data_IF_049135575346
#
_entry.id   IF_049135575346
#
_cell.length_a   1.000
_cell.length_b   1.000
_cell.length_c   1.000
_cell.angle_alpha   90.00
_cell.angle_beta   90.00
_cell.angle_gamma   90.00
#
_symmetry.space_group_name_H-M   'P 1'
#
loop_
_entity.id
_entity.type
_entity.pdbx_description
1 polymer ?
#
# COMPACT_ATOMS: atom_id res chain seq x y z
N UNK A 1 2.43 11.29 -25.00
CA UNK A 1 1.19 11.74 -25.28
C UNK A 1 0.39 11.60 -24.50
N UNK A 2 0.25 11.72 -23.39
CA UNK A 2 -0.73 11.37 -22.07
C UNK A 2 -0.86 12.69 -21.42
N UNK A 3 0.12 13.37 -21.39
CA UNK A 3 0.06 14.94 -20.61
C UNK A 3 -0.62 15.83 -21.51
N UNK A 4 -1.15 15.42 -22.77
CA UNK A 4 -1.57 16.91 -23.63
C UNK A 4 -3.06 16.64 -23.12
N UNK A 5 -3.25 15.36 -23.20
CA UNK A 5 -5.37 14.84 -22.90
C UNK A 5 -5.78 15.45 -21.52
N UNK A 6 -4.84 15.40 -20.40
CA UNK A 6 -5.21 16.16 -18.85
C UNK A 6 -5.07 17.69 -19.09
N UNK A 7 -4.34 18.22 -19.70
CA UNK A 7 -4.20 19.56 -20.58
C UNK A 7 -5.57 20.31 -20.68
N UNK A 8 -5.93 19.52 -21.88
CA UNK A 8 -7.14 19.72 -22.09
C UNK A 8 -8.62 19.50 -21.58
N UNK A 9 -8.28 18.63 -20.26
CA UNK A 9 -9.64 18.09 -19.81
C UNK A 9 -9.66 19.79 -18.82
N UNK A 10 -8.62 19.88 -18.17
CA UNK A 10 -8.79 21.29 -17.10
C UNK A 10 -8.75 22.34 -17.55
N UNK A 11 -8.63 22.82 -18.92
CA UNK A 11 -9.03 23.80 -19.48
C UNK A 11 -10.37 24.03 -19.66
N UNK A 12 -11.75 23.08 -20.11
CA UNK A 12 -13.01 23.02 -19.79
C UNK A 12 -13.91 23.79 -18.49
N UNK A 13 -12.77 23.44 -17.52
CA UNK A 13 -13.69 24.08 -16.33
C UNK A 13 -13.64 24.98 -15.63
N UNK A 14 -14.09 25.92 -14.89
CA UNK A 14 -13.87 26.86 -14.27
C UNK A 14 -13.15 26.22 -12.67
N UNK A 15 -12.21 26.85 -11.90
CA UNK A 15 -11.28 26.35 -11.30
C UNK A 15 -11.04 27.46 -10.22
N UNK A 16 -11.53 26.77 -8.69
CA UNK A 16 -10.91 27.89 -8.05
C UNK A 16 -9.96 27.82 -7.17
N UNK A 17 -8.68 27.89 -7.62
CA UNK A 17 -7.88 27.22 -7.76
C UNK A 17 -6.76 27.30 -8.68
N UNK A 18 -5.48 27.56 -8.41
CA UNK A 18 -4.44 27.79 -10.13
C UNK A 18 -4.12 26.30 -10.16
N UNK A 19 -3.58 25.94 -11.54
CA UNK A 19 -3.42 24.88 -11.61
C UNK A 19 -2.20 24.63 -12.83
N UNK A 20 -1.78 23.41 -12.84
CA UNK A 20 -0.16 24.11 -13.99
C UNK A 20 0.04 22.80 -14.27
N UNK A 21 0.62 22.54 -15.71
CA UNK A 21 1.27 21.16 -15.81
C UNK A 21 2.87 21.12 -16.19
N UNK A 22 3.22 20.53 -15.77
CA UNK A 22 4.87 19.99 -15.59
C UNK A 22 5.27 18.90 -16.41
N UNK A 23 6.72 19.16 -17.06
CA UNK A 23 7.18 18.03 -17.26
C UNK A 23 7.80 17.26 -16.44
N UNK A 24 8.08 17.15 -15.39
CA UNK A 24 8.92 16.88 -14.11
C UNK A 24 8.02 17.07 -13.12
N UNK A 25 8.76 16.06 -11.70
CA UNK A 25 7.86 15.98 -10.84
C UNK A 25 8.69 17.23 -9.89
N UNK A 26 10.17 17.71 -10.61
CA UNK A 26 10.99 18.63 -9.35
C UNK A 26 10.16 19.89 -9.71
N UNK A 27 9.79 19.91 -11.23
CA UNK A 27 9.06 21.27 -11.44
C UNK A 27 7.85 21.65 -11.31
N UNK A 28 7.05 20.50 -10.74
CA UNK A 28 5.55 20.45 -9.78
C UNK A 28 5.83 20.78 -8.31
N UNK A 29 7.02 20.54 -7.84
CA UNK A 29 7.68 20.71 -6.70
C UNK A 29 8.15 21.70 -5.90
N UNK A 30 8.54 22.35 -6.84
CA UNK A 30 9.21 24.02 -6.88
C UNK A 30 7.92 24.99 -7.04
N UNK A 31 6.73 24.17 -7.55
CA UNK A 31 5.56 25.32 -7.95
C UNK A 31 4.43 24.93 -6.88
N UNK A 32 4.78 24.11 -6.37
CA UNK A 32 3.58 23.52 -5.21
C UNK A 32 4.51 24.31 -3.73
N UNK A 33 5.66 25.12 -4.04
CA UNK A 33 6.85 25.24 -3.02
C UNK A 33 6.90 24.18 -2.20
N UNK A 34 7.27 23.14 -2.47
CA UNK A 34 7.65 22.03 -1.38
C UNK A 34 9.36 21.74 -1.63
N UNK A 35 9.99 20.81 -0.51
CA UNK A 35 11.75 20.63 -0.95
C UNK A 35 11.76 19.42 -2.08
N UNK A 36 12.50 19.92 -3.16
CA UNK A 36 12.72 18.92 -4.44
C UNK A 36 13.48 18.38 -4.03
N UNK A 37 14.10 17.37 -2.56
CA UNK A 37 14.60 16.34 -2.03
C UNK A 37 13.29 15.12 -2.24
N UNK A 38 12.00 15.59 -2.48
CA UNK A 38 10.77 14.79 -2.42
C UNK A 38 10.69 14.05 -3.78
N UNK A 39 11.78 14.59 -4.90
CA UNK A 39 11.56 14.11 -6.31
C UNK A 39 12.22 12.90 -5.96
N UNK A 40 13.20 12.57 -5.29
CA UNK A 40 13.93 11.53 -5.36
C UNK A 40 13.54 10.38 -4.40
N UNK A 41 12.26 10.97 -3.39
CA UNK A 41 11.92 9.60 -3.01
C UNK A 41 10.73 9.24 -3.68
N UNK A 42 10.20 10.30 -4.35
CA UNK A 42 9.13 10.19 -5.49
C UNK A 42 9.52 8.64 -6.21
N UNK A 43 10.23 9.12 -6.56
CA UNK A 43 11.00 8.60 -8.31
C UNK A 43 11.56 7.08 -7.63
N UNK A 44 11.89 6.84 -6.57
CA UNK A 44 12.31 5.87 -6.07
C UNK A 44 11.00 4.91 -5.74
N UNK A 45 10.01 5.30 -5.10
CA UNK A 45 8.78 4.91 -4.87
C UNK A 45 7.73 4.32 -5.63
N UNK A 46 8.27 5.05 -7.22
CA UNK A 46 7.69 5.05 -8.67
C UNK A 46 8.56 3.26 -9.01
N UNK A 47 9.94 4.01 -9.04
CA UNK A 47 10.79 2.74 -9.50
C UNK A 47 9.91 1.42 -8.76
N UNK A 48 9.91 1.03 -8.02
CA UNK A 48 9.34 0.05 -6.45
C UNK A 48 8.04 -0.48 -7.31
N UNK A 49 7.18 0.69 -7.39
CA UNK A 49 5.80 0.22 -7.44
C UNK A 49 5.89 -0.29 -9.14
N UNK A 50 6.62 0.54 -9.95
CA UNK A 50 6.78 -0.35 -11.32
C UNK A 50 7.54 -1.17 -11.48
N UNK A 51 8.49 -1.90 -10.36
CA UNK A 51 8.63 -3.40 -10.36
C UNK A 51 7.95 -4.04 -9.82
N UNK A 52 6.71 -3.52 -8.71
CA UNK A 52 5.65 -4.45 -8.59
C UNK A 52 4.87 -5.45 -9.70
N UNK A 53 5.08 -7.00 -9.44
CA UNK A 53 4.60 -7.76 -10.66
C UNK A 53 3.04 -8.07 -10.35
N UNK A 54 2.21 -6.88 -11.62
CA UNK A 54 0.96 -6.84 -11.88
C UNK A 54 0.04 -7.92 -11.41
N UNK A 55 0.35 -9.20 -11.04
CA UNK A 55 -0.58 -9.89 -10.06
C UNK A 55 -0.68 -9.77 -8.69
N UNK A 56 0.59 -9.30 -7.98
CA UNK A 56 0.87 -8.76 -6.28
C UNK A 56 0.20 -6.96 -6.02
N UNK A 57 -0.02 -6.79 -7.83
CA UNK A 57 -0.86 -4.99 -7.57
C UNK A 57 -2.28 -5.59 -7.35
N UNK A 58 -3.06 -5.89 -8.26
CA UNK A 58 -4.07 -6.71 -8.60
C UNK A 58 -4.97 -7.13 -7.16
N UNK A 59 -3.91 -8.09 -6.79
CA UNK A 59 -3.97 -9.05 -5.16
C UNK A 59 -4.39 -8.31 -4.61
N UNK A 60 -3.77 -6.79 -4.13
CA UNK A 60 -3.90 -5.94 -3.13
C UNK A 60 -4.94 -5.33 -3.19
N UNK A 61 -5.60 -4.97 -4.22
CA UNK A 61 -7.21 -4.34 -4.36
C UNK A 61 -8.37 -5.40 -3.81
N UNK A 62 -8.38 -6.35 -3.49
CA UNK A 62 -9.02 -7.92 -2.99
C UNK A 62 -8.66 -8.11 -1.66
N UNK A 63 -7.92 -7.52 -0.64
CA UNK A 63 -6.92 -8.34 0.56
C UNK A 63 -7.50 -7.61 1.78
N UNK A 64 -8.39 -6.47 1.57
CA UNK A 64 -8.91 -6.09 2.62
C UNK A 64 -9.80 -6.39 3.78
N UNK A 65 -10.28 -7.57 3.65
CA UNK A 65 -11.33 -8.55 4.40
C UNK A 65 -10.24 -9.88 4.77
N UNK A 66 -9.05 -9.99 4.05
CA UNK A 66 -8.71 -10.84 4.45
C UNK A 66 -9.41 -12.34 3.97
N UNK A 67 -9.35 -12.62 2.42
CA UNK A 67 -10.28 -13.41 2.31
C UNK A 67 -9.38 -14.45 2.00
N UNK A 68 -10.10 -15.83 1.99
CA UNK A 68 -9.83 -17.37 1.60
C UNK A 68 -9.21 -17.00 0.28
N UNK A 69 -7.47 -17.98 -0.14
CA UNK A 69 -7.43 -18.21 -1.56
C UNK A 69 -7.90 -18.29 -2.44
N UNK A 70 -9.31 -19.16 -2.26
CA UNK A 70 -10.53 -19.38 -3.17
C UNK A 70 -10.99 -18.16 -3.55
N UNK A 71 -11.59 -17.75 -2.44
CA UNK A 71 -12.76 -16.30 -2.72
C UNK A 71 -11.75 -14.98 -3.45
N UNK A 72 -10.24 -15.01 -3.07
CA UNK A 72 -9.24 -14.09 -3.41
C UNK A 72 -9.04 -14.33 -4.99
N UNK A 73 -8.67 -15.42 -5.40
CA UNK A 73 -8.67 -15.94 -7.01
C UNK A 73 -10.09 -15.51 -7.87
N UNK A 74 -10.91 -16.03 -7.22
CA UNK A 74 -12.10 -15.70 -7.98
C UNK A 74 -12.48 -14.16 -8.30
N UNK A 75 -12.29 -13.27 -7.33
CA UNK A 75 -12.14 -12.00 -7.33
C UNK A 75 -10.83 -11.29 -8.53
N UNK A 76 -9.94 -11.88 -8.50
CA UNK A 76 -8.78 -11.55 -9.72
C UNK A 76 -9.38 -12.15 -10.91
N UNK A 77 -9.92 -13.49 -10.85
CA UNK A 77 -10.71 -13.72 -11.86
C UNK A 77 -9.64 -14.94 -12.38
N UNK A 78 -9.47 -15.59 -11.40
CA UNK A 78 -8.30 -16.51 -11.88
C UNK A 78 -8.67 -18.03 -11.18
N UNK A 79 -8.31 -19.40 -11.16
CA UNK A 79 -8.37 -20.60 -10.46
C UNK A 79 -6.87 -19.92 -9.33
N UNK A 80 -6.92 -20.60 -7.99
CA UNK A 80 -6.50 -20.89 -7.21
C UNK A 80 -4.89 -21.27 -7.59
N UNK A 81 -5.07 -21.97 -8.70
CA UNK A 81 -3.45 -22.98 -8.92
C UNK A 81 -2.83 -22.10 -9.84
N UNK A 82 -3.98 -21.23 -9.99
CA UNK A 82 -3.01 -20.10 -11.71
C UNK A 82 -2.77 -18.52 -10.44
N UNK A 83 -3.52 -18.51 -9.46
CA UNK A 83 -2.76 -17.27 -8.42
C UNK A 83 -1.73 -17.73 -8.02
N UNK A 84 -1.39 -18.89 -7.16
CA UNK A 84 -0.32 -19.53 -6.87
C UNK A 84 0.38 -19.47 -7.58
N UNK A 85 0.39 -20.04 -8.82
CA UNK A 85 1.95 -20.17 -9.88
C UNK A 85 2.44 -18.71 -10.11
N UNK A 86 1.43 -17.74 -10.47
CA UNK A 86 1.73 -16.44 -10.48
C UNK A 86 2.39 -15.80 -9.56
N UNK A 87 1.78 -15.95 -8.43
CA UNK A 87 2.45 -15.74 -7.12
C UNK A 87 3.90 -15.88 -7.39
N UNK A 88 4.09 -17.48 -7.38
CA UNK A 88 5.32 -18.06 -7.29
C UNK A 88 6.42 -17.75 -8.26
N UNK A 89 5.75 -17.20 -9.36
CA UNK A 89 6.61 -16.14 -10.61
C UNK A 89 6.87 -15.07 -10.15
N UNK A 90 6.64 -14.60 -9.83
CA UNK A 90 6.55 -13.44 -8.81
C UNK A 90 7.63 -13.57 -7.22
N UNK A 91 8.16 -14.42 -6.72
CA UNK A 91 8.90 -15.10 -5.96
C UNK A 91 8.10 -13.86 -4.59
N UNK A 92 6.56 -14.74 -4.55
CA UNK A 92 6.22 -14.32 -3.32
C UNK A 92 5.12 -15.16 -3.06
N UNK A 93 4.48 -15.23 -1.92
CA UNK A 93 3.17 -16.52 -1.79
C UNK A 93 1.82 -15.80 -1.22
N UNK A 94 0.53 -16.16 -1.34
CA UNK A 94 -0.91 -15.76 -1.16
C UNK A 94 -1.00 -15.31 0.48
N UNK A 95 -0.31 -16.01 1.43
CA UNK A 95 -0.02 -16.33 2.73
C UNK A 95 0.87 -14.45 2.86
N UNK A 96 2.57 -14.63 2.31
CA UNK A 96 3.02 -13.66 2.05
C UNK A 96 2.19 -12.21 2.15
N UNK A 97 1.63 -12.48 0.82
CA UNK A 97 0.46 -10.71 0.37
C UNK A 97 -0.58 -10.75 1.55
N UNK A 98 -1.08 -11.63 2.24
CA UNK A 98 -2.17 -11.54 3.17
C UNK A 98 -1.50 -11.11 4.05
N UNK A 99 -0.29 -11.35 4.65
CA UNK A 99 0.48 -10.72 6.16
C UNK A 99 1.08 -9.51 6.19
N UNK A 100 1.24 -9.44 4.76
CA UNK A 100 1.75 -7.72 4.37
C UNK A 100 0.31 -6.76 4.34
N UNK A 101 -1.17 -7.43 4.04
CA UNK A 101 -1.54 -6.49 3.84
C UNK A 101 -2.48 -6.32 5.66
N UNK A 102 -2.02 -7.29 6.24
CA UNK A 102 -2.62 -7.47 8.09
C UNK A 102 -2.18 -6.44 8.15
N UNK A 103 -0.18 -6.08 8.15
CA UNK A 103 0.53 -5.53 8.87
C UNK A 103 0.42 -3.95 8.17
N UNK A 104 0.10 -3.63 7.14
CA UNK A 104 -0.56 -2.16 6.45
C UNK A 104 -1.48 -1.52 7.11
N UNK A 105 -2.92 -2.85 8.00
CA UNK A 105 -3.76 -2.31 8.25
C UNK A 105 -3.31 -2.02 9.68
N UNK A 106 -2.25 -3.17 10.55
CA UNK A 106 -2.22 -2.82 11.49
C UNK A 106 -1.57 -1.12 12.16
N UNK A 107 -0.63 -1.40 10.93
CA UNK A 107 0.13 0.43 11.08
C UNK A 107 -0.83 1.62 11.46
N UNK A 108 -1.97 1.27 10.63
CA UNK A 108 -2.63 2.66 10.86
C UNK A 108 -3.40 2.46 11.77
N UNK A 109 -3.85 1.05 12.07
CA UNK A 109 -4.55 1.39 13.40
C UNK A 109 -3.90 1.77 14.58
N UNK A 110 -2.77 1.07 14.66
CA UNK A 110 -1.63 1.84 15.52
C UNK A 110 -0.99 3.63 15.59
N UNK A 111 -1.36 3.75 14.51
CA UNK A 111 -0.88 5.09 14.25
C UNK A 111 -2.16 6.30 15.17
N UNK A 112 -3.29 5.70 14.05
CA UNK A 112 -4.60 6.18 14.48
C UNK A 112 -5.76 6.41 15.30
N UNK A 113 -5.09 5.67 16.27
CA UNK A 113 -6.02 5.05 16.91
C UNK A 113 -5.56 4.82 18.53
N UNK A 114 -6.06 4.49 19.16
CA UNK A 114 -5.74 4.02 20.87
C UNK A 114 -6.09 2.51 20.92
N UNK A 115 -7.17 2.28 19.95
CA UNK A 115 -7.20 0.66 20.18
C UNK A 115 -6.51 -0.18 20.66
N UNK A 116 -7.00 -0.73 21.36
CA UNK A 116 -6.05 -1.88 22.32
C UNK A 116 -5.21 -3.21 21.31
N UNK A 117 -3.86 -3.27 21.37
CA UNK A 117 -3.04 -4.25 20.26
C UNK A 117 -3.94 -5.45 20.49
N UNK A 118 -4.30 -6.29 21.45
CA UNK A 118 -5.12 -7.33 21.25
C UNK A 118 -6.30 -7.55 20.06
N UNK A 119 -6.88 -6.38 20.34
CA UNK A 119 -8.01 -5.97 19.63
C UNK A 119 -7.90 -6.05 18.25
N UNK A 120 -6.91 -4.86 17.63
CA UNK A 120 -5.81 -4.83 16.72
C UNK A 120 -5.65 -6.09 15.56
N UNK A 121 -5.14 -6.93 16.71
CA UNK A 121 -5.13 -8.29 16.29
C UNK A 121 -6.20 -9.06 15.65
N UNK A 122 -6.98 -9.04 16.14
CA UNK A 122 -8.73 -9.32 15.86
C UNK A 122 -9.19 -8.83 14.76
N UNK A 123 -8.83 -7.07 14.62
CA UNK A 123 -9.36 -6.85 13.16
C UNK A 123 -8.49 -7.18 12.19
N UNK A 124 -7.06 -7.44 12.42
CA UNK A 124 -6.97 -7.67 11.25
C UNK A 124 -6.91 -9.26 11.10
N UNK A 125 -7.18 -9.57 11.42
CA UNK A 125 -7.73 -11.14 11.01
C UNK A 125 -6.28 -12.61 11.68
N UNK A 126 -5.91 -11.84 12.62
CA UNK A 126 -4.96 -12.58 13.24
C UNK A 126 -5.39 -13.67 14.25
N UNK A 127 -5.03 -14.67 14.48
CA UNK A 127 -5.61 -15.91 15.26
C UNK A 127 -5.23 -15.75 16.64
N UNK A 128 -4.27 -14.87 17.39
CA UNK A 128 -3.92 -14.34 18.11
C UNK A 128 -3.05 -13.35 18.55
N UNK A 129 -2.64 -12.64 19.94
CA UNK A 129 -2.00 -11.41 20.09
C UNK A 129 -0.49 -11.74 19.85
N UNK A 130 -0.21 -13.11 20.39
CA UNK A 130 1.02 -13.58 19.88
C UNK A 130 1.18 -13.45 18.49
N UNK A 131 0.51 -14.28 17.96
CA UNK A 131 0.46 -14.40 16.48
C UNK A 131 1.10 -13.48 16.15
N UNK A 132 0.27 -12.22 15.93
CA UNK A 132 -0.11 -10.64 15.32
C UNK A 132 1.31 -10.37 15.71
N UNK A 133 2.03 -10.28 16.92
CA UNK A 133 3.21 -9.65 17.28
C UNK A 133 4.22 -10.56 17.11
N UNK A 134 4.64 -11.51 16.86
CA UNK A 134 5.81 -12.43 15.92
C UNK A 134 5.56 -11.56 14.64
N UNK A 135 4.47 -12.03 14.15
CA UNK A 135 4.30 -11.66 12.71
C UNK A 135 4.44 -10.08 12.16
N UNK A 136 4.29 -8.80 13.40
CA UNK A 136 4.63 -7.51 12.88
C UNK A 136 6.00 -7.41 13.18
N UNK A 137 6.52 -8.08 14.66
CA UNK A 137 8.19 -7.68 14.87
C UNK A 137 8.90 -8.36 13.21
N UNK A 138 8.33 -9.55 12.43
CA UNK A 138 9.23 -10.11 11.77
C UNK A 138 9.44 -9.30 10.47
N UNK A 139 7.78 -8.57 9.84
CA UNK A 139 7.66 -7.45 9.14
C UNK A 139 8.17 -6.35 9.15
N UNK A 140 7.97 -5.61 10.39
CA UNK A 140 8.34 -4.20 10.59
C UNK A 140 9.72 -4.24 11.33
N UNK A 141 10.37 -5.27 11.90
CA UNK A 141 11.66 -4.97 12.82
C UNK A 141 11.68 -4.69 14.65
N UNK A 142 10.07 -4.40 14.26
CA UNK A 142 10.28 -3.50 16.11
C UNK A 142 8.55 -4.56 16.71
N UNK A 143 7.94 -4.31 17.75
CA UNK A 143 7.28 -5.09 18.49
C UNK A 143 5.77 -3.84 17.91
N UNK A 144 4.45 -4.39 17.91
CA UNK A 144 3.61 -3.11 18.10
C UNK A 144 3.47 -1.96 18.70
N UNK A 145 3.66 -2.59 19.97
CA UNK A 145 4.08 -1.19 21.18
C UNK A 145 5.28 -0.45 20.98
N UNK A 146 6.37 -0.91 20.77
CA UNK A 146 7.72 0.06 20.23
C UNK A 146 7.23 1.28 19.14
N UNK A 147 6.22 0.31 17.84
CA UNK A 147 5.60 1.11 16.89
C UNK A 147 4.99 2.40 17.10
N UNK A 148 4.26 1.92 17.97
CA UNK A 148 3.35 3.05 18.62
C UNK A 148 3.45 4.34 19.09
N UNK A 149 4.68 3.73 20.19
CA UNK A 149 5.28 5.00 20.77
C UNK A 149 5.68 5.94 20.01
N UNK A 150 6.97 5.15 19.17
CA UNK A 150 7.53 6.40 17.78
C UNK A 150 6.92 6.93 16.78
N UNK A 151 5.63 6.00 16.65
CA UNK A 151 4.56 6.84 16.17
C UNK A 151 3.86 8.46 16.07
N UNK A 152 3.40 7.95 17.80
CA UNK A 152 3.11 9.00 18.69
C UNK A 152 3.94 10.34 19.19
N UNK A 153 5.30 10.27 18.96
CA UNK A 153 5.67 11.30 19.02
C UNK A 153 5.80 12.25 17.89
#
# INVERSE_FOLDING_TARGET
MEGAVVAGFFEVLPKPYPVATFESPTEALDWLAHDPSIATELDALYAELAATPAIVTKLRTVLDDYPSIADAAKRVGMSERTLQRRLRDADTSYQDQLNQARIRAARRLLLDTDTPITTIALEVGCSSPQHFSALFRRLVGKTPSEFRVEGGA
#
